data_IF_372649543521
#
_entry.id   IF_372649543521
#
_cell.length_a   1.000
_cell.length_b   1.000
_cell.length_c   1.000
_cell.angle_alpha   90.00
_cell.angle_beta   90.00
_cell.angle_gamma   90.00
#
_symmetry.space_group_name_H-M   'P 1'
#
loop_
_entity.id
_entity.type
_entity.pdbx_description
1 polymer ?
#
# COMPACT_ATOMS: atom_id res chain seq x y z
N UNK A 1 -8.70 -10.87 -14.13
CA UNK A 1 -7.33 -10.90 -13.77
C UNK A 1 -6.41 -9.48 -13.88
N UNK A 2 -6.15 -8.47 -13.25
CA UNK A 2 -5.94 -6.92 -12.85
C UNK A 2 -4.60 -7.31 -11.93
N UNK A 3 -3.47 -7.44 -13.26
CA UNK A 3 -2.06 -7.30 -12.51
C UNK A 3 -1.68 -5.81 -11.78
N UNK A 4 -1.39 -6.11 -10.66
CA UNK A 4 -1.07 -4.56 -9.86
C UNK A 4 0.04 -4.47 -9.24
N UNK A 5 0.85 -3.32 -9.89
CA UNK A 5 1.87 -2.83 -9.01
C UNK A 5 2.02 -2.10 -8.67
N UNK A 6 2.47 -2.15 -7.07
CA UNK A 6 2.55 -1.60 -6.42
C UNK A 6 4.06 -0.48 -5.99
N UNK A 7 4.25 0.70 -5.78
CA UNK A 7 5.59 1.08 -5.83
C UNK A 7 5.44 2.06 -4.29
N UNK A 8 6.40 2.33 -3.09
CA UNK A 8 5.99 2.42 -2.59
C UNK A 8 7.53 3.25 -1.74
N UNK A 9 7.50 4.53 -1.56
CA UNK A 9 9.14 5.07 -1.22
C UNK A 9 8.35 5.43 0.27
N UNK A 10 8.90 4.94 1.20
CA UNK A 10 8.98 5.60 2.76
C UNK A 10 9.50 6.97 3.26
N UNK A 11 10.78 7.31 2.86
CA UNK A 11 11.78 8.43 2.82
C UNK A 11 11.62 8.99 1.46
N UNK A 12 12.18 10.07 1.96
CA UNK A 12 12.10 11.31 0.46
C UNK A 12 13.74 10.66 -0.06
N UNK A 13 14.40 9.77 0.61
CA UNK A 13 15.73 9.14 -0.24
C UNK A 13 15.70 7.83 -1.11
N UNK A 14 15.79 8.35 -2.47
CA UNK A 14 16.14 7.68 -3.76
C UNK A 14 16.03 5.56 -3.33
N UNK A 15 17.01 5.76 -2.68
CA UNK A 15 17.55 4.30 -2.15
C UNK A 15 16.39 3.70 -1.55
N UNK A 16 15.32 4.13 -0.68
CA UNK A 16 14.09 3.39 -0.06
C UNK A 16 13.30 3.06 -0.55
N UNK A 17 13.13 3.66 -2.00
CA UNK A 17 12.05 3.08 -3.37
C UNK A 17 11.85 1.51 -3.52
N UNK A 18 10.58 0.90 -3.21
CA UNK A 18 10.68 -0.78 -3.05
C UNK A 18 9.39 -1.11 -4.23
N UNK A 19 9.56 -1.73 -5.13
CA UNK A 19 8.35 -1.87 -5.91
C UNK A 19 8.08 -3.51 -5.49
N UNK A 20 6.81 -4.03 -5.54
CA UNK A 20 6.14 -5.38 -5.21
C UNK A 20 4.96 -5.30 -6.68
N UNK A 21 4.87 -6.34 -7.13
CA UNK A 21 3.78 -6.93 -7.84
C UNK A 21 2.69 -7.86 -7.47
N UNK A 22 1.68 -7.67 -7.48
CA UNK A 22 0.53 -8.73 -7.58
C UNK A 22 -0.48 -8.69 -8.75
N UNK A 23 -0.59 -10.01 -8.27
CA UNK A 23 -1.89 -10.75 -9.58
C UNK A 23 -3.24 -10.19 -9.66
N UNK A 24 -3.52 -9.63 -8.32
CA UNK A 24 -5.01 -9.07 -8.22
C UNK A 24 -4.79 -7.76 -7.09
N UNK A 25 -5.67 -7.32 -7.28
CA UNK A 25 -5.90 -5.53 -6.00
C UNK A 25 -6.16 -5.96 -4.92
N UNK A 26 -6.80 -7.13 -5.00
CA UNK A 26 -6.70 -7.55 -3.16
C UNK A 26 -5.67 -8.36 -2.86
N UNK A 27 -4.68 -8.96 -3.31
CA UNK A 27 -3.02 -9.42 -2.80
C UNK A 27 -2.46 -8.16 -2.69
N UNK A 28 -2.22 -7.02 -3.66
CA UNK A 28 -1.97 -5.35 -3.33
C UNK A 28 -2.26 -4.85 -2.06
N UNK A 29 -3.22 -5.27 -1.34
CA UNK A 29 -4.49 -4.81 -0.19
C UNK A 29 -3.78 -5.53 0.66
N UNK A 30 -3.77 -6.56 0.77
CA UNK A 30 -3.16 -7.64 1.61
C UNK A 30 -1.75 -7.36 1.81
N UNK A 31 -0.88 -6.85 0.59
CA UNK A 31 0.47 -6.37 0.98
C UNK A 31 0.79 -5.03 1.81
N UNK A 32 -0.10 -3.90 1.45
CA UNK A 32 0.06 -3.30 2.24
C UNK A 32 -0.41 -3.22 4.02
N UNK A 33 -1.39 -4.27 3.79
CA UNK A 33 -1.42 -4.57 5.60
C UNK A 33 -0.83 -5.24 6.09
N UNK A 34 0.08 -6.13 5.25
CA UNK A 34 1.17 -6.72 5.81
C UNK A 34 2.10 -5.88 6.22
N UNK A 35 2.85 -5.03 5.27
CA UNK A 35 3.63 -3.72 5.17
C UNK A 35 3.85 -3.27 6.80
N UNK A 36 2.41 -2.79 6.57
CA UNK A 36 2.16 -1.94 8.18
C UNK A 36 1.65 -2.80 9.25
N UNK A 37 1.53 -4.07 9.36
CA UNK A 37 1.81 -5.32 10.32
C UNK A 37 3.31 -5.34 10.94
N UNK A 38 4.11 -5.54 9.71
CA UNK A 38 5.80 -5.29 9.87
C UNK A 38 6.03 -3.94 10.41
N UNK A 39 5.43 -2.93 10.36
CA UNK A 39 6.05 -1.36 10.99
C UNK A 39 5.59 -1.62 12.39
N UNK A 40 4.59 -2.09 12.46
CA UNK A 40 3.84 -2.09 14.23
C UNK A 40 4.63 -3.25 14.91
N UNK A 41 4.88 -4.11 14.41
CA UNK A 41 5.69 -4.92 15.06
C UNK A 41 7.40 -4.71 15.38
N UNK A 42 7.46 -3.59 14.75
CA UNK A 42 8.87 -3.66 15.09
C UNK A 42 8.91 -2.30 15.73
N UNK A 43 7.68 -1.47 15.91
CA UNK A 43 7.44 -0.70 17.02
C UNK A 43 7.14 -1.04 18.31
N UNK A 44 6.50 -2.05 17.92
CA UNK A 44 5.65 -2.74 19.69
C UNK A 44 6.68 -4.11 19.67
N UNK A 45 7.42 -4.57 20.00
CA UNK A 45 7.84 -5.82 19.76
C UNK A 45 7.00 -7.04 20.83
N UNK A 46 6.87 -6.41 22.06
CA UNK A 46 6.12 -7.08 23.32
C UNK A 46 5.00 -7.38 22.76
N UNK A 47 4.37 -6.77 21.86
CA UNK A 47 2.78 -7.21 21.51
C UNK A 47 2.31 -7.82 20.65
N UNK A 48 2.13 -9.54 21.12
CA UNK A 48 1.76 -10.73 20.07
C UNK A 48 1.08 -10.19 19.20
N UNK A 49 -0.48 -9.52 19.31
CA UNK A 49 -1.56 -9.16 18.88
C UNK A 49 -1.51 -7.90 18.57
N UNK A 50 -1.39 -7.43 17.45
CA UNK A 50 -1.88 -5.87 17.47
C UNK A 50 -3.09 -5.77 16.30
N UNK A 51 -3.91 -5.22 17.19
CA UNK A 51 -5.26 -4.81 16.27
C UNK A 51 -5.10 -2.91 15.59
N UNK A 52 -5.30 -3.21 14.77
CA UNK A 52 -4.94 -1.41 14.14
C UNK A 52 -6.63 -1.06 13.56
N UNK A 53 -6.97 0.07 13.41
CA UNK A 53 -7.89 0.31 12.47
C UNK A 53 -7.64 1.21 11.11
N UNK A 54 -8.64 1.48 10.73
CA UNK A 54 -8.72 1.95 9.01
C UNK A 54 -8.16 3.06 9.18
N UNK A 55 -8.40 3.81 10.55
CA UNK A 55 -7.83 5.29 10.81
C UNK A 55 -6.61 5.37 10.38
N UNK A 56 -5.82 4.48 11.35
CA UNK A 56 -4.48 4.16 11.46
C UNK A 56 -3.39 3.89 9.89
N UNK A 57 -4.10 2.90 9.83
CA UNK A 57 -3.33 2.57 8.04
C UNK A 57 -3.90 3.59 7.24
N UNK A 58 -4.71 4.68 7.06
CA UNK A 58 -4.34 5.76 6.12
C UNK A 58 -3.71 6.83 7.05
N UNK A 59 -3.44 7.34 8.42
CA UNK A 59 -1.88 8.16 8.70
C UNK A 59 -0.87 7.28 8.51
N UNK A 60 -0.55 6.16 8.41
CA UNK A 60 0.12 5.53 8.01
C UNK A 60 0.78 5.67 6.75
N UNK A 61 -0.23 5.61 5.47
CA UNK A 61 -0.02 5.67 4.30
C UNK A 61 0.29 7.35 3.61
N UNK A 62 -0.26 8.39 4.78
CA UNK A 62 -0.10 9.88 4.53
C UNK A 62 0.94 10.36 5.03
N UNK A 63 1.88 9.43 5.74
CA UNK A 63 3.32 9.85 6.11
C UNK A 63 4.05 9.12 4.96
N UNK A 64 3.97 8.44 4.39
CA UNK A 64 5.01 7.81 3.35
C UNK A 64 5.17 9.06 1.92
N UNK A 65 6.32 9.12 1.50
CA UNK A 65 6.32 10.46 0.75
C UNK A 65 5.76 10.00 -0.42
N UNK A 66 5.83 8.83 -1.09
CA UNK A 66 4.76 8.73 -2.28
C UNK A 66 4.54 7.02 -2.12
N UNK A 67 3.30 6.62 -2.81
CA UNK A 67 3.01 6.02 -2.67
C UNK A 67 2.10 5.99 -3.84
N UNK A 68 2.43 4.75 -4.93
CA UNK A 68 1.55 4.62 -6.44
C UNK A 68 1.35 3.28 -6.21
N UNK A 69 0.03 3.07 -7.12
CA UNK A 69 -0.47 1.84 -7.35
C UNK A 69 -0.37 2.16 -8.79
N UNK A 70 -0.58 1.13 -9.61
CA UNK A 70 -0.83 1.04 -11.29
C UNK A 70 -1.46 -0.84 -11.93
N UNK A 71 -2.36 -0.24 -11.73
CA UNK A 71 -3.38 -1.17 -11.99
C UNK A 71 -4.03 -1.60 -13.53
N UNK A 72 -3.17 -2.93 -13.59
CA UNK A 72 -3.33 -2.97 -15.43
C UNK A 72 -4.63 -4.06 -15.57
N UNK A 73 -5.87 -3.15 -16.15
CA UNK A 73 -7.06 -3.62 -16.33
C UNK A 73 -7.01 -4.10 -18.01
N UNK A 74 -6.62 -5.02 -18.14
CA UNK A 74 -6.33 -6.11 -19.95
C UNK A 74 -7.77 -5.72 -20.32
N UNK A 75 -8.60 -5.68 -20.04
CA UNK A 75 -10.45 -5.48 -20.41
C UNK A 75 -10.76 -4.26 -20.66
N UNK A 76 -9.90 -3.20 -19.95
CA UNK A 76 -9.60 -1.59 -20.79
C UNK A 76 -8.62 -0.81 -20.34
N UNK A 77 -7.88 -0.32 -21.33
CA UNK A 77 -6.83 0.78 -21.47
C UNK A 77 -6.70 2.07 -20.89
N UNK A 78 -7.27 1.14 -19.16
CA UNK A 78 -7.30 2.86 -18.15
C UNK A 78 -6.59 2.39 -16.68
N UNK A 79 -5.26 2.81 -17.12
CA UNK A 79 -4.24 2.85 -16.45
C UNK A 79 -5.05 3.82 -14.67
N UNK A 80 -5.66 3.15 -14.08
CA UNK A 80 -6.03 3.56 -12.81
C UNK A 80 -4.97 4.19 -11.82
N UNK A 81 -4.74 5.15 -11.30
CA UNK A 81 -3.43 5.37 -10.26
C UNK A 81 -4.24 5.44 -9.26
N UNK A 82 -3.80 4.80 -7.97
CA UNK A 82 -4.48 4.01 -6.87
C UNK A 82 -4.72 5.45 -5.98
N UNK A 83 -3.76 6.56 -5.91
CA UNK A 83 -3.88 7.89 -4.91
C UNK A 83 -5.67 8.50 -5.21
N UNK A 84 -5.96 7.97 -6.64
CA UNK A 84 -7.17 8.55 -6.59
C UNK A 84 -8.45 7.71 -6.43
N UNK A 85 -7.87 6.33 -6.28
CA UNK A 85 -8.93 5.47 -5.61
C UNK A 85 -9.24 5.50 -4.22
N UNK A 86 -8.11 6.20 -3.45
CA UNK A 86 -8.39 6.25 -2.21
C UNK A 86 -9.25 6.86 -1.42
N UNK A 87 -8.84 8.57 -2.64
CA UNK A 87 -9.72 9.69 -1.98
C UNK A 87 -11.41 9.38 -3.01
N UNK A 88 -11.21 8.73 -3.69
CA UNK A 88 -12.79 8.33 -4.60
C UNK A 88 -13.23 7.56 -3.80
N UNK A 89 -13.19 6.83 -2.54
CA UNK A 89 -14.27 6.17 -2.22
C UNK A 89 -14.50 6.73 -0.63
N UNK A 90 -14.36 8.33 -0.38
CA UNK A 90 -14.90 9.33 0.63
C UNK A 90 -16.14 9.81 -0.11
#
# INVERSE_FOLDING_TARGET
>A
MVHTILLIQPTVRPDSRTWSDYESTTDCLEGICKIYEEFLKKQNPTMASITYDVSHLYEFIDKLSDLSCLILNTVSFHCSFVVDIILKWM
#
